data_IF_362444494715
#
_entry.id   IF_362444494715
#
_cell.length_a   1.000
_cell.length_b   1.000
_cell.length_c   1.000
_cell.angle_alpha   90.00
_cell.angle_beta   90.00
_cell.angle_gamma   90.00
#
_symmetry.space_group_name_H-M   'P 1'
#
loop_
_entity.id
_entity.type
_entity.pdbx_description
1 polymer ?
#
# COMPACT_ATOMS: atom_id res chain seq x y z
N UNK A 1 18.54 -11.14 10.31
CA UNK A 1 17.27 -11.51 9.78
C UNK A 1 17.46 -12.72 8.99
N UNK A 2 16.19 -13.13 9.16
CA UNK A 2 16.07 -14.84 8.93
C UNK A 2 14.87 -14.38 7.12
N UNK A 3 15.24 -13.58 6.53
CA UNK A 3 14.77 -13.45 5.41
C UNK A 3 13.39 -14.44 4.60
N UNK A 4 13.80 -15.28 4.85
CA UNK A 4 12.96 -16.92 4.60
C UNK A 4 11.64 -16.60 5.62
N UNK A 5 12.02 -16.69 6.82
CA UNK A 5 11.17 -16.77 7.48
C UNK A 5 9.96 -15.36 7.80
N UNK A 6 11.15 -14.56 7.41
CA UNK A 6 9.94 -13.11 7.30
C UNK A 6 9.24 -13.07 5.98
N UNK A 7 9.55 -13.68 4.94
CA UNK A 7 8.98 -13.45 3.89
C UNK A 7 7.39 -14.38 4.05
N UNK A 8 7.89 -15.56 4.74
CA UNK A 8 7.02 -16.15 4.93
C UNK A 8 5.42 -15.31 5.83
N UNK A 9 5.85 -15.07 6.59
CA UNK A 9 5.25 -13.91 7.72
C UNK A 9 4.62 -12.80 6.71
N UNK A 10 4.73 -12.23 6.11
CA UNK A 10 4.31 -10.42 5.98
C UNK A 10 4.38 -10.96 4.11
N UNK A 11 5.13 -11.58 3.64
CA UNK A 11 5.55 -12.05 1.84
C UNK A 11 6.10 -11.16 1.31
N UNK A 12 5.72 -11.01 -0.04
CA UNK A 12 7.36 -10.17 -0.70
C UNK A 12 6.10 -9.36 -2.18
N UNK A 13 7.02 -8.23 -2.42
CA UNK A 13 6.37 -7.53 -3.47
C UNK A 13 7.16 -7.61 -4.74
N UNK A 14 7.23 -7.15 -5.75
CA UNK A 14 7.93 -7.18 -6.81
C UNK A 14 8.08 -5.92 -7.52
N UNK A 15 9.07 -4.68 -7.71
CA UNK A 15 8.72 -3.48 -7.92
C UNK A 15 9.86 -3.09 -9.10
N UNK A 16 9.45 -2.84 -10.71
CA UNK A 16 10.51 -2.62 -11.33
C UNK A 16 11.50 -3.64 -11.32
N UNK A 17 11.27 -5.26 -11.21
CA UNK A 17 11.93 -6.04 -11.31
C UNK A 17 12.77 -6.55 -10.46
N UNK A 18 12.24 -5.76 -9.43
CA UNK A 18 13.14 -6.29 -8.01
C UNK A 18 12.21 -6.49 -6.89
N UNK A 19 12.52 -7.33 -6.26
CA UNK A 19 12.08 -8.33 -5.22
C UNK A 19 11.82 -7.39 -3.86
N UNK A 20 11.31 -7.26 -3.28
CA UNK A 20 11.08 -6.42 -1.76
C UNK A 20 10.35 -7.30 -0.65
N UNK A 21 10.84 -7.97 0.30
CA UNK A 21 11.18 -9.02 1.26
C UNK A 21 10.00 -7.52 2.54
N UNK A 22 8.55 -8.02 2.44
CA UNK A 22 7.81 -6.89 3.86
C UNK A 22 8.52 -7.35 4.55
N UNK A 23 8.65 -6.11 5.51
CA UNK A 23 9.18 -6.75 7.34
C UNK A 23 7.83 -6.34 8.60
N UNK A 24 6.86 -5.33 7.46
CA UNK A 24 5.64 -4.97 8.80
C UNK A 24 4.47 -5.19 7.85
N UNK A 25 3.50 -5.30 8.12
CA UNK A 25 1.75 -5.53 8.08
C UNK A 25 1.67 -4.03 7.37
N UNK A 26 0.81 -3.96 6.13
CA UNK A 26 0.45 -2.56 5.29
C UNK A 26 0.07 -1.48 6.26
N UNK A 27 0.05 -0.26 6.81
CA UNK A 27 -0.30 0.60 7.59
C UNK A 27 -0.93 2.06 6.88
N UNK A 28 -1.99 2.66 7.06
CA UNK A 28 -2.67 3.88 6.39
C UNK A 28 -1.43 4.78 6.66
N UNK A 29 -1.20 5.62 6.02
CA UNK A 29 -0.06 6.38 6.21
C UNK A 29 -0.65 8.10 6.61
N UNK A 30 -2.29 8.28 6.63
CA UNK A 30 -2.69 9.30 6.36
C UNK A 30 -2.36 10.09 6.04
N UNK A 31 -1.53 9.90 4.65
CA UNK A 31 -1.77 11.15 3.86
C UNK A 31 -2.93 11.34 3.10
N UNK A 32 -3.40 12.17 3.17
CA UNK A 32 -4.53 12.92 2.26
C UNK A 32 -4.22 12.77 1.27
N UNK A 33 -4.82 12.24 0.01
CA UNK A 33 -4.35 12.53 -0.98
C UNK A 33 -5.71 13.32 -1.75
N UNK A 34 -5.45 14.33 -2.16
CA UNK A 34 -6.63 15.35 -2.65
C UNK A 34 -6.95 14.73 -3.49
N UNK A 35 -8.25 14.20 -3.94
CA UNK A 35 -8.95 13.99 -5.48
C UNK A 35 -9.26 15.56 -5.98
N UNK A 36 -9.48 15.57 -6.96
CA UNK A 36 -9.74 16.79 -7.36
C UNK A 36 -11.06 16.96 -7.73
N UNK A 37 -12.29 16.68 -6.66
CA UNK A 37 -13.44 16.15 -6.61
C UNK A 37 -14.56 17.10 -5.65
N UNK A 38 -13.44 17.96 -4.49
CA UNK A 38 -13.76 18.51 -3.01
C UNK A 38 -15.08 19.35 -3.39
N UNK A 39 -15.54 19.74 -4.60
CA UNK A 39 -16.66 20.49 -5.24
C UNK A 39 -17.26 19.94 -5.68
N UNK A 40 -17.30 18.72 -6.23
CA UNK A 40 -18.46 18.29 -7.42
C UNK A 40 -19.53 17.59 -7.11
N UNK A 41 -20.40 18.14 -7.13
CA UNK A 41 -21.77 17.48 -6.86
C UNK A 41 -22.49 16.11 -7.26
N UNK A 42 -21.55 15.77 -8.19
CA UNK A 42 -21.39 14.64 -8.50
C UNK A 42 -20.39 12.96 -7.83
N UNK A 43 -19.35 13.73 -6.88
CA UNK A 43 -18.67 12.95 -6.14
C UNK A 43 -19.51 11.99 -5.62
N UNK A 44 -19.39 10.90 -5.24
CA UNK A 44 -20.15 9.77 -5.32
C UNK A 44 -19.24 8.93 -4.11
N UNK A 45 -18.90 9.75 -3.64
CA UNK A 45 -17.87 9.14 -2.19
C UNK A 45 -16.96 8.74 -2.43
N UNK A 46 -16.40 8.75 -3.64
CA UNK A 46 -14.64 7.93 -3.98
C UNK A 46 -13.85 8.85 -3.19
N UNK A 47 -13.04 8.11 -2.47
CA UNK A 47 -11.77 8.86 -2.23
C UNK A 47 -10.16 7.70 -2.52
N UNK A 48 -9.10 8.17 -2.16
CA UNK A 48 -7.66 7.65 -2.62
C UNK A 48 -7.13 7.90 -0.96
N UNK A 49 -6.87 6.36 -0.85
CA UNK A 49 -5.36 6.50 0.61
C UNK A 49 -4.55 5.94 0.21
N UNK A 50 -3.31 5.91 0.73
CA UNK A 50 -2.05 5.90 1.03
C UNK A 50 -1.60 4.55 1.88
N UNK A 51 -1.12 3.15 1.73
CA UNK A 51 -0.99 2.73 2.59
C UNK A 51 0.59 2.18 2.68
N UNK A 52 1.42 1.98 3.97
CA UNK A 52 2.91 1.09 3.43
C UNK A 52 3.49 0.41 4.38
N UNK A 53 3.68 -0.29 3.61
CA UNK A 53 5.04 -0.90 4.90
C UNK A 53 6.51 -0.98 4.90
N UNK A 54 7.14 -1.32 5.64
CA UNK A 54 8.91 -1.70 5.80
C UNK A 54 9.29 -3.13 4.90
N UNK A 55 9.95 -2.75 4.40
CA UNK A 55 10.77 -4.08 3.35
C UNK A 55 11.97 -3.98 3.24
N UNK A 56 12.57 -5.10 2.85
CA UNK A 56 13.91 -5.26 3.01
C UNK A 56 14.45 -5.62 0.93
N UNK A 57 15.59 -5.84 0.47
CA UNK A 57 15.94 -5.85 -0.70
C UNK A 57 16.72 -7.55 -0.39
N UNK A 58 17.26 -8.08 -1.07
CA UNK A 58 18.34 -9.33 -1.44
C UNK A 58 19.59 -9.35 -0.30
N UNK A 59 19.82 -7.51 -0.52
CA UNK A 59 21.17 -7.01 0.01
C UNK A 59 21.10 -7.19 1.28
N UNK A 60 19.34 -6.71 1.91
CA UNK A 60 19.28 -6.46 3.09
C UNK A 60 19.25 -4.63 3.59
N UNK A 61 19.32 -4.04 2.27
CA UNK A 61 18.65 -2.46 2.02
C UNK A 61 17.52 -2.42 2.76
N UNK A 62 17.15 -1.09 3.51
CA UNK A 62 16.07 -1.12 3.92
C UNK A 62 15.09 -0.32 3.06
N UNK A 63 13.58 -0.66 2.71
CA UNK A 63 13.27 0.37 1.98
C UNK A 63 11.65 0.59 2.80
N UNK A 64 10.88 1.28 1.97
CA UNK A 64 9.46 1.40 2.52
C UNK A 64 8.68 1.41 0.46
N UNK A 65 7.71 0.29 0.99
CA UNK A 65 6.92 0.06 -0.29
C UNK A 65 5.41 0.88 -0.25
N UNK A 66 4.93 1.43 -0.99
CA UNK A 66 3.79 2.50 -0.59
C UNK A 66 3.09 2.14 -2.17
N UNK A 67 1.22 1.63 -1.57
CA UNK A 67 0.20 1.24 -2.46
C UNK A 67 -0.80 2.86 -2.38
N UNK A 68 -1.46 2.92 -3.44
CA UNK A 68 -3.10 3.96 -3.88
C UNK A 68 -3.56 3.05 -3.66
N UNK A 69 -4.67 3.03 -3.08
CA UNK A 69 -6.07 2.42 -3.21
C UNK A 69 -7.03 3.69 -3.33
N UNK A 70 -7.91 3.66 -4.36
CA UNK A 70 -9.05 4.32 -4.77
C UNK A 70 -10.35 3.42 -3.89
N UNK A 71 -10.91 3.92 -3.39
CA UNK A 71 -12.72 3.09 -3.04
C UNK A 71 -13.65 4.16 -2.87
N UNK A 72 -14.67 3.87 -2.92
CA UNK A 72 -16.08 3.78 -3.17
C UNK A 72 -16.74 3.56 -1.87
N UNK A 73 -17.51 4.74 -1.34
CA UNK A 73 -18.69 3.89 -0.46
C UNK A 73 -19.58 3.46 -1.04
N UNK A 74 -19.82 2.06 -1.07
CA UNK A 74 -20.90 1.39 -1.76
C UNK A 74 -22.12 2.30 -1.19
N UNK A 75 -23.21 1.46 -1.41
CA UNK A 75 -24.72 2.35 -1.25
C UNK A 75 -25.16 2.17 0.02
N UNK A 76 -24.84 0.87 0.66
CA UNK A 76 -25.17 0.59 2.45
C UNK A 76 -24.14 1.22 2.80
N UNK A 77 -23.05 2.50 2.39
CA UNK A 77 -22.06 2.81 3.41
C UNK A 77 -20.79 1.68 3.92
N UNK A 78 -21.06 0.76 3.09
CA UNK A 78 -19.67 -0.46 3.23
C UNK A 78 -18.72 -0.05 2.77
N UNK A 79 -17.23 0.50 3.82
CA UNK A 79 -16.41 0.27 3.03
C UNK A 79 -15.75 -0.92 3.14
N UNK A 80 -14.89 -1.18 1.69
CA UNK A 80 -13.83 -2.35 0.94
C UNK A 80 -12.68 -3.00 2.32
N UNK A 81 -12.88 -3.93 4.04
CA UNK A 81 -11.97 -3.72 4.12
C UNK A 81 -10.51 -4.19 3.81
N UNK A 82 -9.39 -3.11 4.40
CA UNK A 82 -8.22 -3.29 4.04
C UNK A 82 -7.57 -3.90 3.42
N UNK A 83 -7.67 -5.37 3.77
CA UNK A 83 -7.08 -6.98 3.63
C UNK A 83 -7.55 -7.53 2.29
N UNK A 84 -8.92 -6.88 1.81
CA UNK A 84 -9.37 -6.88 0.62
C UNK A 84 -8.83 -6.03 -1.14
N UNK A 85 -7.96 -5.39 -0.35
CA UNK A 85 -7.40 -4.45 -1.69
C UNK A 85 -5.74 -5.21 -2.27
N UNK A 86 -5.38 -4.91 -3.62
CA UNK A 86 -4.29 -5.91 -4.11
C UNK A 86 -3.22 -5.59 -4.11
N UNK A 87 -2.40 -5.83 -3.44
CA UNK A 87 -1.27 -5.50 -2.81
C UNK A 87 0.02 -5.65 -3.44
N UNK A 88 -0.18 -6.77 -4.75
CA UNK A 88 0.73 -7.40 -5.86
C UNK A 88 1.02 -6.05 -6.92
N UNK A 89 0.01 -4.84 -6.63
CA UNK A 89 0.42 -3.76 -7.99
C UNK A 89 0.91 -2.31 -6.85
N UNK A 90 2.08 -2.34 -7.08
CA UNK A 90 3.20 -1.88 -5.73
C UNK A 90 2.98 -0.04 -6.69
N UNK A 91 2.60 1.22 -6.09
CA UNK A 91 2.83 2.84 -6.54
C UNK A 91 3.96 2.94 -6.68
N UNK A 92 4.91 2.67 -5.24
CA UNK A 92 6.14 2.98 -4.99
C UNK A 92 7.26 2.67 -3.98
N UNK A 93 8.33 2.77 -4.47
CA UNK A 93 8.97 2.02 -3.22
C UNK A 93 10.20 3.13 -3.47
N UNK A 94 10.51 3.57 -1.81
CA UNK A 94 11.40 4.36 -1.81
C UNK A 94 12.30 3.91 -0.34
N UNK A 95 13.75 3.80 -0.80
CA UNK A 95 15.21 3.84 -0.12
C UNK A 95 15.00 4.16 1.44
N UNK A 96 15.60 3.65 2.28
CA UNK A 96 15.69 3.95 3.82
C UNK A 96 16.60 4.35 4.34
N UNK A 97 17.39 5.69 4.43
CA UNK A 97 18.70 6.00 4.68
C UNK A 97 19.06 6.23 6.08
#
# INVERSE_FOLDING_TARGET
MDLVKTEREFGSVEFEGKKYILTSQADLTGRLIQHNGYNDPDDNGDYDFEMSASAVDECGDEYTVYWIFNTRKDADGVDKELDQYDYDEVDRVVERY
#
